data_IF_599055734594
#
_entry.id   IF_599055734594
#
_cell.length_a   1.000
_cell.length_b   1.000
_cell.length_c   1.000
_cell.angle_alpha   90.00
_cell.angle_beta   90.00
_cell.angle_gamma   90.00
#
_symmetry.space_group_name_H-M   'P 1'
#
loop_
_entity.id
_entity.type
_entity.pdbx_description
1 polymer ?
#
# COMPACT_ATOMS: atom_id res chain seq x y z
N UNK A 1 5.33 -29.16 13.39
CA UNK A 1 6.12 -28.63 13.80
C UNK A 1 6.67 -28.08 12.27
N UNK A 2 6.86 -26.52 12.46
CA UNK A 2 6.53 -25.68 10.91
C UNK A 2 7.32 -25.63 10.56
N UNK A 3 7.74 -26.17 9.09
CA UNK A 3 9.08 -26.45 8.55
C UNK A 3 9.54 -25.00 7.63
N UNK A 4 10.61 -24.47 8.68
CA UNK A 4 11.21 -23.13 8.46
C UNK A 4 11.55 -23.24 6.92
N UNK A 5 10.80 -21.86 6.04
CA UNK A 5 11.41 -21.72 4.61
C UNK A 5 13.00 -21.23 4.79
N UNK A 6 13.59 -21.81 3.78
CA UNK A 6 14.60 -20.68 3.51
C UNK A 6 14.33 -19.62 3.26
N UNK A 7 14.95 -19.02 3.31
CA UNK A 7 15.18 -17.26 2.89
C UNK A 7 16.19 -16.93 1.58
N UNK A 8 15.52 -16.22 0.61
CA UNK A 8 16.54 -16.32 -0.44
C UNK A 8 17.33 -14.77 -0.05
N UNK A 9 18.90 -15.14 -0.60
CA UNK A 9 19.80 -14.00 -0.70
C UNK A 9 18.93 -12.52 -1.25
N UNK A 10 19.24 -11.37 -0.36
CA UNK A 10 18.79 -9.93 -0.65
C UNK A 10 19.89 -9.35 -2.10
N UNK A 11 19.61 -9.07 -2.90
CA UNK A 11 20.75 -8.65 -3.97
C UNK A 11 21.49 -7.32 -3.63
N UNK A 12 22.50 -7.30 -4.17
CA UNK A 12 23.03 -5.69 -3.58
C UNK A 12 22.54 -4.98 -4.76
N UNK A 13 21.61 -3.69 -4.48
CA UNK A 13 21.67 -2.99 -5.92
C UNK A 13 22.51 -2.06 -5.26
N UNK A 14 22.89 -0.74 -6.62
CA UNK A 14 23.46 0.22 -7.21
C UNK A 14 22.69 1.43 -6.78
N UNK A 15 21.70 1.83 -7.09
CA UNK A 15 20.49 2.59 -6.98
C UNK A 15 19.22 2.35 -6.38
N UNK A 16 19.44 3.27 -5.28
CA UNK A 16 17.56 3.36 -4.74
C UNK A 16 16.23 2.73 -5.69
N UNK A 17 15.95 3.31 -6.94
CA UNK A 17 15.45 3.30 -8.04
C UNK A 17 14.96 2.04 -8.39
N UNK A 18 16.28 1.38 -8.26
CA UNK A 18 16.29 -0.30 -8.98
C UNK A 18 15.77 -1.30 -7.37
N UNK A 19 16.52 -0.80 -6.38
CA UNK A 19 15.92 -1.49 -4.91
C UNK A 19 14.41 -0.86 -5.01
N UNK A 20 13.59 -0.28 -5.77
CA UNK A 20 12.17 0.19 -5.36
C UNK A 20 11.44 -1.09 -7.02
N UNK A 21 12.29 -0.75 -7.98
CA UNK A 21 11.77 -1.52 -8.67
C UNK A 21 11.45 -3.11 -8.86
N UNK A 22 12.74 -3.43 -7.83
CA UNK A 22 12.79 -4.47 -7.07
C UNK A 22 12.02 -5.07 -6.37
N UNK A 23 11.28 -4.10 -5.38
CA UNK A 23 10.38 -4.67 -4.29
C UNK A 23 8.98 -4.52 -4.94
N UNK A 24 8.81 -3.94 -6.11
CA UNK A 24 7.45 -3.30 -6.31
C UNK A 24 7.21 -4.90 -7.06
N UNK A 25 8.13 -5.53 -7.80
CA UNK A 25 7.91 -6.72 -8.91
C UNK A 25 8.13 -8.62 -8.05
N UNK A 26 8.85 -8.00 -6.97
CA UNK A 26 8.88 -9.02 -5.91
C UNK A 26 8.35 -9.57 -4.88
N UNK A 27 7.87 -10.89 -4.58
CA UNK A 27 7.07 -10.88 -2.87
C UNK A 27 8.22 -10.64 -1.83
N UNK A 28 7.90 -9.61 -1.05
CA UNK A 28 8.78 -9.31 -0.02
C UNK A 28 8.85 -10.99 1.05
N UNK A 29 7.89 -11.55 0.98
CA UNK A 29 7.64 -12.70 2.14
C UNK A 29 8.66 -13.61 1.86
N UNK A 30 9.48 -13.66 0.59
CA UNK A 30 10.31 -14.93 0.21
C UNK A 30 12.02 -13.93 0.80
N UNK A 31 12.12 -13.09 0.58
CA UNK A 31 13.75 -12.06 1.52
C UNK A 31 13.43 -12.05 2.73
N UNK A 32 12.58 -11.65 3.44
CA UNK A 32 12.21 -11.27 4.76
C UNK A 32 12.11 -11.79 5.73
N UNK A 33 12.36 -12.20 6.88
CA UNK A 33 11.97 -12.89 8.15
C UNK A 33 11.05 -12.06 8.74
N UNK A 34 9.75 -11.77 8.47
CA UNK A 34 8.51 -11.02 8.83
C UNK A 34 8.32 -11.71 10.58
N UNK A 35 8.46 -12.75 10.39
CA UNK A 35 8.36 -13.70 12.11
C UNK A 35 9.12 -12.49 13.03
N UNK A 36 10.20 -11.78 12.29
CA UNK A 36 11.08 -11.31 13.86
C UNK A 36 11.07 -9.51 13.66
N UNK A 37 9.96 -9.02 12.64
CA UNK A 37 9.66 -7.53 12.37
C UNK A 37 8.63 -7.12 13.65
N UNK A 38 9.70 -5.58 14.29
CA UNK A 38 9.09 -5.38 15.64
C UNK A 38 8.17 -4.29 14.32
N UNK A 39 7.08 -3.95 15.32
CA UNK A 39 6.72 -2.38 14.91
C UNK A 39 7.65 -1.36 15.40
N UNK A 40 8.25 -0.65 14.34
CA UNK A 40 9.37 0.80 14.87
C UNK A 40 7.86 2.36 15.06
N UNK A 41 8.06 2.50 16.09
CA UNK A 41 7.52 3.54 16.43
C UNK A 41 8.70 4.80 16.03
N UNK A 42 8.34 5.70 15.31
CA UNK A 42 9.21 6.93 14.78
C UNK A 42 9.19 7.85 15.61
N UNK A 43 9.34 8.30 17.07
CA UNK A 43 9.16 9.18 18.13
C UNK A 43 9.77 10.30 17.52
N UNK A 44 10.80 10.61 16.47
CA UNK A 44 12.07 11.27 15.91
C UNK A 44 11.25 11.90 14.76
N UNK A 45 10.44 11.31 13.83
CA UNK A 45 9.59 12.01 12.81
C UNK A 45 8.65 12.66 13.32
N UNK A 46 9.26 14.15 13.35
CA UNK A 46 8.78 15.49 13.50
C UNK A 46 7.34 15.18 12.42
N UNK A 47 6.27 15.52 12.87
CA UNK A 47 5.36 16.24 11.42
C UNK A 47 6.05 17.95 11.11
N UNK A 48 7.02 17.50 10.30
CA UNK A 48 6.94 18.82 9.66
C UNK A 48 6.06 20.08 9.33
N UNK A 49 5.84 20.82 10.50
CA UNK A 49 4.89 21.96 10.34
C UNK A 49 5.44 22.90 9.14
N UNK A 50 4.21 22.86 8.87
CA UNK A 50 4.80 23.99 7.16
C UNK A 50 3.46 25.16 7.21
N UNK A 51 4.26 26.74 7.68
CA UNK A 51 3.34 27.58 8.12
C UNK A 51 3.07 27.84 6.56
N UNK A 52 1.36 27.72 6.06
CA UNK A 52 0.95 28.13 5.05
C UNK A 52 0.33 29.44 5.07
N UNK A 53 -0.28 30.46 3.93
CA UNK A 53 -1.64 30.92 4.40
C UNK A 53 -2.24 31.64 3.54
N UNK A 54 -3.73 30.57 4.37
CA UNK A 54 -4.65 30.60 3.66
C UNK A 54 -5.73 31.32 3.42
N UNK A 55 -6.79 31.80 2.68
CA UNK A 55 -7.58 32.60 2.43
C UNK A 55 -8.77 32.32 3.14
N UNK A 56 -9.62 32.63 3.92
CA UNK A 56 -11.35 31.65 4.40
C UNK A 56 -12.28 32.51 4.28
N UNK A 57 -13.72 32.50 4.06
CA UNK A 57 -14.94 33.24 4.19
C UNK A 57 -15.07 33.43 5.42
N UNK A 58 -15.26 34.84 5.64
CA UNK A 58 -15.33 35.73 6.66
C UNK A 58 -16.69 34.68 7.70
N UNK A 59 -18.11 34.25 7.13
CA UNK A 59 -18.82 33.37 7.75
C UNK A 59 -18.75 31.97 8.21
N UNK A 60 -17.38 30.93 7.71
CA UNK A 60 -17.09 30.19 8.22
C UNK A 60 -16.07 30.02 9.17
N UNK A 61 -15.25 31.23 8.86
CA UNK A 61 -14.21 31.02 10.13
C UNK A 61 -15.20 31.88 11.85
N UNK A 62 -16.19 32.37 11.52
CA UNK A 62 -17.18 32.86 12.66
C UNK A 62 -17.86 31.10 13.21
N UNK A 63 -18.11 30.77 11.99
CA UNK A 63 -18.83 29.39 12.61
C UNK A 63 -17.74 28.21 13.19
N UNK A 64 -16.61 28.22 12.70
CA UNK A 64 -15.11 27.49 13.08
C UNK A 64 -14.83 27.69 14.69
N UNK A 65 -14.97 29.11 14.89
CA UNK A 65 -14.50 29.90 16.06
C UNK A 65 -15.62 29.22 17.02
N UNK A 66 -16.96 29.64 16.94
CA UNK A 66 -18.03 28.98 17.57
C UNK A 66 -18.58 28.02 18.14
N UNK A 67 -17.87 27.12 17.17
CA UNK A 67 -17.43 25.39 17.23
C UNK A 67 -16.51 24.84 18.40
N UNK A 68 -15.29 26.02 17.94
CA UNK A 68 -14.03 25.45 18.99
C UNK A 68 -14.24 25.64 20.08
N UNK A 69 -15.56 27.03 20.64
CA UNK A 69 -15.32 27.87 21.74
C UNK A 69 -16.81 26.39 23.01
N UNK A 70 -17.25 25.73 21.76
CA UNK A 70 -18.45 24.70 22.69
C UNK A 70 -17.93 23.85 23.08
N UNK A 71 -16.70 23.58 21.90
CA UNK A 71 -15.66 22.20 22.38
C UNK A 71 -14.48 22.77 23.13
N UNK A 72 -14.21 23.73 23.92
CA UNK A 72 -13.25 24.01 24.54
C UNK A 72 -11.91 23.72 24.22
N UNK A 73 -11.70 23.96 22.75
CA UNK A 73 -10.29 24.27 22.17
C UNK A 73 -10.20 25.12 21.25
N UNK A 74 -8.58 25.75 20.88
CA UNK A 74 -8.43 26.83 19.97
C UNK A 74 -8.92 26.63 18.51
N UNK A 75 -9.72 27.53 17.82
CA UNK A 75 -10.21 27.39 16.60
C UNK A 75 -9.05 27.09 15.74
N UNK A 76 -7.62 26.78 15.86
CA UNK A 76 -7.16 26.63 15.10
C UNK A 76 -6.60 25.27 15.26
N UNK A 77 -6.30 24.80 15.97
CA UNK A 77 -6.49 22.99 16.64
C UNK A 77 -7.77 22.06 16.00
N UNK A 78 -8.94 23.03 16.41
CA UNK A 78 -9.91 22.16 15.93
C UNK A 78 -9.63 22.28 14.16
N UNK A 79 -9.20 23.27 13.26
CA UNK A 79 -9.25 23.51 12.15
C UNK A 79 -8.20 22.10 11.44
N UNK A 80 -7.28 21.80 12.48
CA UNK A 80 -6.28 20.92 11.85
C UNK A 80 -7.02 19.84 12.01
N UNK A 81 -7.71 19.52 13.13
CA UNK A 81 -8.71 17.88 13.12
C UNK A 81 -9.46 18.32 12.40
N UNK A 82 -10.34 18.92 11.60
CA UNK A 82 -10.95 18.64 10.82
C UNK A 82 -10.61 18.52 9.18
N UNK A 83 -9.37 19.35 9.06
CA UNK A 83 -8.60 18.72 7.39
C UNK A 83 -7.90 17.21 7.45
N UNK A 84 -7.48 17.32 8.88
CA UNK A 84 -6.68 15.85 9.16
C UNK A 84 -8.64 14.43 8.69
N UNK A 85 -9.13 15.22 9.37
CA UNK A 85 -10.37 14.19 9.21
C UNK A 85 -10.87 14.06 7.89
N UNK A 86 -10.81 15.18 6.85
CA UNK A 86 -11.71 14.97 5.68
C UNK A 86 -10.20 14.92 4.70
N UNK A 87 -9.02 14.46 4.59
CA UNK A 87 -8.13 13.93 4.23
C UNK A 87 -8.11 12.32 4.43
N UNK A 88 -7.80 11.67 5.42
CA UNK A 88 -8.34 11.05 6.14
C UNK A 88 -9.69 10.05 4.78
N UNK A 89 -11.22 10.75 5.08
CA UNK A 89 -11.83 10.02 4.41
C UNK A 89 -11.68 10.29 2.70
N UNK A 90 -11.05 11.04 2.25
CA UNK A 90 -10.59 10.60 0.89
C UNK A 90 -9.77 9.98 0.19
N UNK A 91 -8.91 9.68 1.13
CA UNK A 91 -7.91 8.88 1.03
C UNK A 91 -8.81 7.40 0.71
N UNK A 92 -9.56 7.28 1.87
CA UNK A 92 -10.38 6.12 1.89
C UNK A 92 -11.70 5.35 1.34
N UNK A 93 -12.13 6.75 0.21
CA UNK A 93 -12.89 6.77 -0.62
C UNK A 93 -11.98 6.09 -2.20
N UNK A 94 -11.27 7.04 -2.54
CA UNK A 94 -9.91 6.81 -3.84
C UNK A 94 -9.96 5.41 -3.48
N UNK A 95 -9.68 4.65 -2.29
CA UNK A 95 -9.18 3.12 -2.02
C UNK A 95 -10.17 3.07 -2.50
N UNK A 96 -11.37 2.60 -1.78
CA UNK A 96 -13.03 1.76 -2.38
C UNK A 96 -13.14 2.13 -4.04
N UNK A 97 -12.99 3.29 -4.35
CA UNK A 97 -13.34 3.61 -5.53
C UNK A 97 -12.41 2.83 -6.52
N UNK A 98 -10.94 2.28 -6.02
CA UNK A 98 -10.12 1.64 -6.84
C UNK A 98 -10.14 0.00 -6.19
N UNK A 99 -10.84 -1.09 -6.07
CA UNK A 99 -10.98 -1.76 -5.80
C UNK A 99 -9.52 -3.21 -6.41
N UNK A 100 -8.75 -3.37 -5.88
CA UNK A 100 -7.74 -4.32 -6.82
C UNK A 100 -8.45 -4.60 -8.55
N UNK A 101 -8.02 -3.67 -8.67
CA UNK A 101 -7.74 -4.16 -10.80
C UNK A 101 -6.70 -4.92 -10.57
N UNK A 102 -5.28 -5.24 -10.38
CA UNK A 102 -4.03 -5.37 -10.62
C UNK A 102 -3.96 -7.45 -9.67
N UNK A 103 -5.23 -7.39 -8.83
CA UNK A 103 -4.53 -8.88 -8.48
C UNK A 103 -5.94 -9.79 -8.93
N UNK A 104 -6.64 -9.54 -10.08
CA UNK A 104 -6.93 -10.36 -10.96
C UNK A 104 -5.94 -11.33 -11.51
N UNK A 105 -6.14 -12.78 -10.69
CA UNK A 105 -5.08 -13.65 -10.92
C UNK A 105 -5.89 -13.91 -12.75
N UNK A 106 -5.38 -13.72 -13.56
CA UNK A 106 -5.38 -14.09 -15.06
C UNK A 106 -5.11 -15.87 -15.04
N UNK A 107 -5.97 -16.76 -14.81
CA UNK A 107 -5.56 -17.82 -14.82
C UNK A 107 -4.98 -18.12 -16.33
N UNK A 108 -4.35 -18.15 -16.52
CA UNK A 108 -4.02 -18.80 -17.93
C UNK A 108 -4.05 -19.85 -18.04
N UNK A 109 -4.91 -20.23 -19.01
CA UNK A 109 -5.03 -21.91 -19.33
C UNK A 109 -3.62 -22.39 -19.66
N UNK A 110 -3.61 -23.55 -18.74
CA UNK A 110 -2.70 -24.41 -18.81
C UNK A 110 -2.31 -24.96 -20.07
N UNK A 111 -1.56 -24.37 -21.07
CA UNK A 111 -0.65 -25.19 -22.46
C UNK A 111 -1.05 -26.80 -21.84
N UNK A 112 -2.22 -27.27 -22.20
CA UNK A 112 -2.37 -29.33 -22.18
C UNK A 112 -0.67 -29.19 -23.36
N UNK A 113 0.83 -29.83 -23.11
CA UNK A 113 1.52 -30.35 -24.41
C UNK A 113 1.09 -32.09 -24.02
N UNK A 114 0.54 -31.82 -24.95
CA UNK A 114 0.34 -33.63 -25.16
C UNK A 114 1.28 -34.73 -25.19
N UNK A 115 1.56 -34.91 -24.66
CA UNK A 115 2.93 -35.71 -24.79
C UNK A 115 2.99 -36.91 -26.32
N UNK A 116 3.53 -36.86 -26.91
CA UNK A 116 3.68 -38.00 -27.87
C UNK A 116 3.76 -39.45 -27.17
N UNK A 117 3.05 -39.92 -27.90
CA UNK A 117 3.16 -41.46 -27.86
C UNK A 117 3.15 -41.93 -29.27
N UNK A 118 4.13 -42.43 -30.16
CA UNK A 118 4.68 -43.58 -31.36
C UNK A 118 4.32 -44.47 -30.80
N UNK A 119 2.82 -45.22 -31.67
CA UNK A 119 3.00 -46.68 -32.21
C UNK A 119 2.43 -46.48 -33.56
N UNK A 120 3.46 -46.84 -34.11
CA UNK A 120 4.49 -48.36 -35.00
C UNK A 120 3.52 -49.43 -34.46
N UNK A 121 3.77 -50.12 -36.08
CA UNK A 121 3.17 -51.03 -36.89
C UNK A 121 1.40 -51.67 -36.78
N UNK A 122 1.23 -52.15 -38.02
CA UNK A 122 1.46 -52.22 -39.54
C UNK A 122 0.17 -52.86 -39.96
N UNK A 123 0.09 -53.45 -40.91
CA UNK A 123 -0.97 -52.96 -42.63
C UNK A 123 -2.15 -53.96 -42.73
N UNK A 124 -2.60 -53.65 -44.16
CA UNK A 124 -3.30 -54.62 -44.77
C UNK A 124 -4.65 -55.00 -44.79
N UNK A 125 -5.55 -54.55 -45.49
CA UNK A 125 -5.78 -54.90 -46.80
C UNK A 125 -6.61 -53.97 -47.54
#
# INVERSE_FOLDING_TARGET
MLKRKKLKRIPTFTSEREEREFWQTHDTTDYVEWSRARVAVFPDLKASTESISLRLPASLLAEIKTLANKRDVPYQSLLKVFLAERVVAERAREKKAMPNIALQRTVRPSRRLGKAQRARQSPRR
#
